data_IF_875262726573
#
_entry.id   IF_875262726573
#
_cell.length_a   1.000
_cell.length_b   1.000
_cell.length_c   1.000
_cell.angle_alpha   90.00
_cell.angle_beta   90.00
_cell.angle_gamma   90.00
#
_symmetry.space_group_name_H-M   'P 1'
#
loop_
_entity.id
_entity.type
_entity.pdbx_description
1 polymer ?
#
# COMPACT_ATOMS: atom_id res chain seq x y z
N UNK A 1 1.90 11.17 4.52
CA UNK A 1 1.34 12.34 3.72
C UNK A 1 1.09 13.45 2.87
N UNK A 2 1.20 14.05 1.96
CA UNK A 2 1.10 15.16 1.71
C UNK A 2 -0.56 15.22 0.82
N UNK A 3 -1.01 16.41 0.82
CA UNK A 3 -2.10 16.66 0.27
C UNK A 3 -1.72 18.31 -0.97
N UNK A 4 -2.20 17.76 -2.07
CA UNK A 4 -1.55 19.06 -2.61
C UNK A 4 -2.61 19.41 -3.46
N UNK A 5 -3.45 20.82 -3.18
CA UNK A 5 -4.88 21.18 -3.94
C UNK A 5 -4.34 21.80 -5.20
N UNK A 6 -5.28 21.45 -6.50
CA UNK A 6 -4.83 21.53 -7.75
C UNK A 6 -6.13 23.12 -7.85
N UNK A 7 -7.26 22.62 -7.37
CA UNK A 7 -7.92 24.08 -7.31
C UNK A 7 -9.39 24.23 -6.22
N UNK A 8 -9.92 24.82 -5.81
CA UNK A 8 -10.69 25.09 -5.15
C UNK A 8 -11.91 26.03 -5.52
N UNK A 9 -13.19 25.85 -5.45
CA UNK A 9 -14.24 26.61 -4.98
C UNK A 9 -15.50 26.66 -4.46
N UNK A 10 -15.28 28.15 -3.43
CA UNK A 10 -16.31 27.86 -2.14
C UNK A 10 -15.32 26.71 -1.47
N UNK A 11 -16.15 25.89 -0.71
CA UNK A 11 -16.03 25.00 -0.09
C UNK A 11 -15.38 23.20 -0.29
N UNK A 12 -15.42 23.63 -1.97
CA UNK A 12 -15.21 22.29 -2.87
C UNK A 12 -13.92 22.32 -3.55
N UNK A 13 -13.27 21.27 -2.68
CA UNK A 13 -11.59 21.11 -2.93
C UNK A 13 -11.48 20.03 -3.90
N UNK A 14 -10.82 20.61 -4.90
CA UNK A 14 -9.83 19.59 -6.04
C UNK A 14 -8.34 19.24 -5.68
N UNK A 15 -7.23 18.00 -5.17
CA UNK A 15 -6.59 17.80 -4.87
C UNK A 15 -5.89 16.44 -5.55
N UNK A 16 -4.59 16.10 -4.85
CA UNK A 16 -3.90 14.66 -5.02
C UNK A 16 -3.89 14.38 -3.69
N UNK A 17 -3.55 13.01 -3.38
CA UNK A 17 -2.55 12.62 -2.22
C UNK A 17 -1.60 11.84 -2.61
N UNK A 18 -0.81 12.39 -1.70
CA UNK A 18 0.58 11.70 -1.67
C UNK A 18 0.74 10.86 -0.36
N UNK A 19 0.76 9.42 -0.58
CA UNK A 19 0.80 8.89 0.50
C UNK A 19 2.50 8.01 0.68
N UNK A 20 3.09 7.93 1.59
CA UNK A 20 4.26 7.30 2.22
C UNK A 20 4.85 7.25 3.02
N UNK A 21 4.75 5.12 3.09
CA UNK A 21 5.02 4.77 4.72
C UNK A 21 6.10 3.96 4.62
N UNK A 22 7.26 3.76 5.56
CA UNK A 22 8.71 3.17 5.61
C UNK A 22 8.36 2.52 7.20
N UNK A 23 9.21 1.31 7.22
CA UNK A 23 9.17 0.75 8.74
C UNK A 23 10.51 0.64 8.93
N UNK A 24 10.96 0.71 10.53
CA UNK A 24 12.78 -0.04 11.07
C UNK A 24 12.89 -0.92 10.30
N UNK A 25 14.05 -1.54 9.96
CA UNK A 25 14.50 -2.79 9.53
C UNK A 25 15.15 -3.13 11.40
N UNK A 26 14.82 -4.58 11.82
CA UNK A 26 15.34 -5.20 13.03
C UNK A 26 17.02 -5.02 12.97
N UNK A 27 17.39 -4.07 14.09
CA UNK A 27 18.73 -3.96 14.72
C UNK A 27 19.61 -3.10 13.13
N UNK A 28 18.84 -2.14 12.95
CA UNK A 28 19.03 -1.36 11.48
C UNK A 28 18.50 0.40 11.93
N UNK A 29 19.55 0.72 11.41
CA UNK A 29 19.41 2.25 11.52
C UNK A 29 18.70 2.85 9.91
N UNK A 30 18.09 1.90 9.24
CA UNK A 30 17.82 1.72 8.16
C UNK A 30 16.06 1.10 7.83
N UNK A 31 15.42 2.59 7.26
CA UNK A 31 13.84 2.79 7.09
C UNK A 31 13.48 1.85 5.56
N UNK A 32 12.76 0.48 5.98
CA UNK A 32 12.39 0.43 4.45
C UNK A 32 10.96 1.07 3.88
N UNK A 33 10.50 1.69 3.11
CA UNK A 33 9.88 2.06 2.60
C UNK A 33 8.59 0.69 2.61
N UNK A 34 7.36 0.90 2.59
CA UNK A 34 6.59 -0.36 2.68
C UNK A 34 5.00 -0.15 1.58
N UNK A 35 4.67 1.17 1.41
CA UNK A 35 3.45 1.58 0.82
C UNK A 35 4.02 2.97 0.03
N UNK A 36 3.86 3.20 -1.34
CA UNK A 36 4.62 4.25 -2.09
C UNK A 36 2.81 4.38 -2.94
N UNK A 37 2.00 5.30 -2.61
CA UNK A 37 0.86 5.56 -3.75
C UNK A 37 0.47 7.04 -3.57
N UNK A 38 0.32 7.37 -5.21
CA UNK A 38 -0.22 8.66 -5.36
C UNK A 38 -1.86 8.87 -6.27
N UNK A 39 -2.55 9.11 -4.97
CA UNK A 39 -4.22 8.82 -5.30
C UNK A 39 -4.69 10.25 -5.97
N UNK A 40 -4.54 10.52 -7.10
CA UNK A 40 -5.46 11.65 -8.25
C UNK A 40 -6.77 11.97 -7.98
N UNK A 41 -7.43 10.89 -7.48
CA UNK A 41 -8.95 11.04 -7.42
C UNK A 41 -9.36 11.45 -5.87
N UNK A 42 -8.88 12.25 -5.86
CA UNK A 42 -8.84 13.76 -4.71
C UNK A 42 -9.63 14.67 -4.62
N UNK A 43 -11.39 14.29 -4.35
CA UNK A 43 -12.22 15.81 -4.11
C UNK A 43 -12.60 15.71 -3.17
N UNK A 44 -13.18 16.61 -2.16
CA UNK A 44 -13.66 16.85 -1.23
C UNK A 44 -14.87 18.25 -0.78
N UNK A 45 -15.23 18.46 0.26
CA UNK A 45 -16.08 19.46 0.40
C UNK A 45 -15.18 19.91 2.69
N UNK A 46 -15.15 21.14 2.13
CA UNK A 46 -14.16 21.31 3.53
C UNK A 46 -14.50 23.17 3.89
N UNK A 47 -15.39 22.96 5.47
CA UNK A 47 -15.67 24.44 5.86
C UNK A 47 -14.77 24.89 6.76
N UNK A 48 -13.96 26.26 6.72
CA UNK A 48 -13.13 26.52 8.51
C UNK A 48 -13.81 26.18 9.17
N UNK A 49 -12.78 25.84 9.96
CA UNK A 49 -13.31 25.13 11.29
C UNK A 49 -14.35 23.77 11.27
N UNK A 50 -14.43 23.19 10.53
CA UNK A 50 -15.24 21.85 10.56
C UNK A 50 -14.68 21.04 11.31
N UNK A 51 -15.29 20.59 12.08
CA UNK A 51 -15.27 19.19 12.77
C UNK A 51 -14.77 18.14 12.02
N UNK A 52 -13.49 17.60 12.07
CA UNK A 52 -12.98 16.19 11.29
C UNK A 52 -13.33 14.62 12.46
N UNK A 53 -14.58 14.39 11.68
CA UNK A 53 -14.60 13.32 12.93
C UNK A 53 -14.68 11.67 11.78
N UNK A 54 -14.64 10.76 12.50
CA UNK A 54 -14.32 9.48 12.13
C UNK A 54 -15.24 8.69 12.75
N UNK A 55 -15.92 8.03 11.71
CA UNK A 55 -16.95 7.09 12.30
C UNK A 55 -16.75 5.85 11.19
N UNK A 56 -16.31 4.43 11.92
CA UNK A 56 -16.06 3.57 11.12
C UNK A 56 -17.02 2.58 10.40
N UNK A 57 -18.48 2.89 10.88
CA UNK A 57 -19.54 2.65 10.13
C UNK A 57 -20.47 3.30 9.54
N UNK A 58 -19.87 4.44 8.80
CA UNK A 58 -20.79 5.55 8.51
C UNK A 58 -19.75 6.38 7.71
N UNK A 59 -20.33 7.15 6.65
CA UNK A 59 -19.68 7.88 5.97
C UNK A 59 -19.92 9.76 6.88
N UNK A 60 -19.08 10.50 7.24
CA UNK A 60 -18.68 11.62 7.61
C UNK A 60 -18.79 12.77 5.99
N UNK A 61 -17.61 12.62 5.50
CA UNK A 61 -17.27 13.29 4.77
C UNK A 61 -15.93 12.77 3.97
N UNK A 62 -15.87 12.76 2.77
CA UNK A 62 -14.75 12.41 2.00
C UNK A 62 -13.22 12.54 2.26
N UNK A 63 -12.98 13.78 2.43
CA UNK A 63 -11.96 14.24 3.25
C UNK A 63 -11.58 12.81 4.41
N UNK A 64 -12.15 13.10 5.65
CA UNK A 64 -11.97 12.01 6.05
C UNK A 64 -11.73 10.85 6.07
N UNK A 65 -12.65 10.32 4.82
CA UNK A 65 -12.94 8.58 4.46
C UNK A 65 -11.68 8.28 3.59
N UNK A 66 -11.26 9.15 2.99
CA UNK A 66 -9.97 8.94 1.99
C UNK A 66 -8.77 8.96 3.28
N UNK A 67 -8.57 9.91 4.07
CA UNK A 67 -7.41 9.86 4.76
C UNK A 67 -7.43 8.32 5.48
N UNK A 68 -8.68 8.14 6.45
CA UNK A 68 -8.56 7.23 6.80
C UNK A 68 -8.59 5.24 6.37
N UNK A 69 -9.09 5.67 5.40
CA UNK A 69 -8.87 4.14 3.50
C UNK A 69 -7.18 4.23 3.72
N UNK A 70 -6.46 5.43 3.46
CA UNK A 70 -4.99 5.42 3.64
C UNK A 70 -4.49 4.76 5.03
N UNK A 71 -5.00 5.00 6.17
CA UNK A 71 -4.26 5.16 7.13
C UNK A 71 -4.42 3.16 7.60
N UNK A 72 -5.83 2.78 7.00
CA UNK A 72 -6.23 1.59 7.72
C UNK A 72 -5.11 0.74 6.07
N UNK A 73 -5.07 1.18 5.05
CA UNK A 73 -3.84 0.19 3.98
C UNK A 73 -2.92 0.77 4.59
N UNK A 74 -2.29 1.40 5.11
CA UNK A 74 -0.27 1.49 5.94
C UNK A 74 -0.38 0.47 6.92
N UNK A 75 -1.27 0.63 7.92
CA UNK A 75 -1.35 0.00 9.34
C UNK A 75 -1.58 -1.89 8.45
N UNK A 76 -2.44 -2.03 7.74
CA UNK A 76 -2.73 -3.60 7.00
C UNK A 76 -1.37 -4.12 6.30
N UNK A 77 -0.64 -3.13 5.29
CA UNK A 77 0.57 -3.51 4.73
C UNK A 77 1.61 -3.31 5.99
N UNK A 78 1.39 -2.24 7.32
CA UNK A 78 2.93 -2.21 8.22
C UNK A 78 2.34 -4.15 8.68
N UNK A 79 1.27 -4.19 9.32
CA UNK A 79 0.88 -5.23 9.95
C UNK A 79 1.89 -6.82 9.12
N UNK A 80 1.09 -7.17 7.61
CA UNK A 80 1.71 -8.08 7.21
C UNK A 80 3.04 -8.20 7.00
N UNK A 81 3.72 -7.22 6.89
CA UNK A 81 5.52 -7.49 6.92
C UNK A 81 5.87 -7.79 8.51
N UNK A 82 5.22 -8.07 9.61
CA UNK A 82 5.99 -8.72 10.47
C UNK A 82 4.87 -10.05 10.77
N UNK A 83 3.51 -10.10 10.43
CA UNK A 83 3.22 -11.26 10.36
C UNK A 83 2.43 -11.84 9.26
N UNK A 84 2.38 -12.83 8.62
CA UNK A 84 2.02 -13.78 7.27
C UNK A 84 0.11 -13.23 8.03
N UNK A 85 -0.55 -12.52 6.74
CA UNK A 85 -1.98 -12.05 6.72
C UNK A 85 -2.72 -11.36 8.02
N UNK A 86 -1.32 -10.69 9.52
CA UNK A 86 -1.87 -9.83 10.30
C UNK A 86 -2.63 -8.76 9.79
N UNK A 87 -2.70 -7.86 8.46
CA UNK A 87 -3.21 -6.95 7.91
C UNK A 87 -4.68 -7.33 7.77
N UNK A 88 -5.54 -8.30 7.64
CA UNK A 88 -6.40 -8.33 7.78
C UNK A 88 -7.88 -7.22 8.43
N UNK A 89 -7.38 -7.12 9.82
CA UNK A 89 -8.34 -6.62 10.71
C UNK A 89 -8.38 -5.01 9.58
N UNK A 90 -7.43 -4.70 9.07
CA UNK A 90 -7.15 -3.14 9.19
C UNK A 90 -7.72 -3.43 7.46
N UNK A 91 -7.51 -4.12 6.62
CA UNK A 91 -8.00 -4.39 4.95
C UNK A 91 -9.41 -4.50 5.31
N UNK A 92 -10.31 -5.53 6.27
CA UNK A 92 -11.38 -5.00 5.93
C UNK A 92 -12.17 -3.91 6.42
N UNK A 93 -11.61 -2.91 7.59
CA UNK A 93 -11.99 -1.76 7.86
C UNK A 93 -11.67 -0.77 6.56
N UNK A 94 -10.67 -1.06 5.88
CA UNK A 94 -10.62 -0.19 4.90
C UNK A 94 -11.62 -0.64 3.63
N UNK A 95 -11.80 -2.10 3.50
CA UNK A 95 -12.91 -1.99 2.79
C UNK A 95 -14.52 -1.79 3.27
N UNK A 96 -14.66 -1.52 4.12
CA UNK A 96 -15.73 -0.41 4.58
C UNK A 96 -15.71 0.55 4.59
N UNK A 97 -15.01 1.32 4.41
CA UNK A 97 -14.38 2.75 4.15
C UNK A 97 -15.25 2.66 2.64
N UNK A 98 -14.39 1.88 1.46
CA UNK A 98 -14.49 1.75 0.08
C UNK A 98 -16.12 1.73 0.40
N UNK A 99 -16.84 0.69 0.48
CA UNK A 99 -18.29 0.16 0.75
C UNK A 99 -19.80 1.57 1.02
N UNK A 100 -19.05 2.22 2.13
CA UNK A 100 -20.18 3.50 1.96
C UNK A 100 -19.48 4.65 1.45
N UNK A 101 -18.46 4.79 1.03
CA UNK A 101 -17.94 5.73 0.05
C UNK A 101 -18.28 5.70 -1.54
N UNK A 102 -18.56 4.54 -1.64
CA UNK A 102 -19.04 4.43 -3.00
C UNK A 102 -20.63 5.02 -3.55
N UNK A 103 -21.70 5.22 -2.31
CA UNK A 103 -22.69 6.37 -2.72
C UNK A 103 -22.85 7.08 -2.83
N UNK A 104 -21.77 7.81 -2.81
CA UNK A 104 -21.61 9.21 -2.52
C UNK A 104 -20.97 9.77 -4.00
N UNK A 105 -21.27 9.24 -4.49
CA UNK A 105 -20.36 9.99 -6.03
C UNK A 105 -18.85 10.87 -5.83
N UNK A 106 -18.12 10.64 -5.18
CA UNK A 106 -16.81 11.02 -5.15
C UNK A 106 -15.92 10.10 -6.22
N UNK A 107 -15.24 10.13 -7.18
CA UNK A 107 -14.66 9.50 -7.74
C UNK A 107 -13.11 8.92 -6.88
N UNK A 108 -12.72 7.44 -7.52
CA UNK A 108 -12.03 6.58 -6.64
C UNK A 108 -12.22 5.55 -5.64
N UNK A 109 -13.52 5.00 -5.59
CA UNK A 109 -14.54 4.37 -4.67
C UNK A 109 -14.98 3.17 -5.69
N UNK A 110 -15.34 3.74 -7.30
CA UNK A 110 -16.19 3.06 -7.85
C UNK A 110 -14.99 2.23 -8.84
N UNK A 111 -15.73 1.06 -9.35
CA UNK A 111 -14.96 0.12 -10.35
C UNK A 111 -14.77 0.75 -11.58
N UNK A 112 -15.55 1.58 -12.07
CA UNK A 112 -15.21 2.75 -13.28
C UNK A 112 -14.34 4.25 -13.18
N UNK A 113 -13.62 4.51 -11.96
CA UNK A 113 -12.79 5.78 -11.91
C UNK A 113 -11.66 5.36 -12.08
N UNK A 114 -11.22 3.96 -13.09
CA UNK A 114 -10.09 3.61 -12.87
C UNK A 114 -9.30 3.00 -12.41
N UNK A 115 -8.53 1.91 -13.12
CA UNK A 115 -7.78 0.61 -12.57
C UNK A 115 -6.81 0.85 -11.63
N UNK A 116 -6.30 2.46 -11.22
CA UNK A 116 -5.57 2.91 -10.07
C UNK A 116 -6.34 3.48 -9.07
N UNK A 117 -6.97 3.20 -8.88
CA UNK A 117 -8.35 3.67 -7.55
C UNK A 117 -8.00 2.64 -6.21
N UNK A 118 -8.75 3.84 -5.07
CA UNK A 118 -8.69 2.46 -4.18
C UNK A 118 -9.36 1.73 -3.71
N UNK A 119 -10.69 1.64 -4.83
CA UNK A 119 -11.20 0.27 -5.52
C UNK A 119 -10.41 -0.39 -5.70
N UNK A 120 -9.77 -0.60 -6.32
CA UNK A 120 -9.18 -1.83 -7.34
C UNK A 120 -7.76 -1.88 -5.90
N UNK A 121 -7.44 -1.06 -4.99
CA UNK A 121 -5.83 -1.09 -4.34
C UNK A 121 -6.63 -2.19 -3.32
N UNK A 122 -7.32 -1.96 -3.00
CA UNK A 122 -8.26 -2.54 -1.38
C UNK A 122 -9.20 -4.15 -2.17
N UNK A 123 -9.42 -4.45 -3.36
CA UNK A 123 -10.19 -5.38 -4.01
C UNK A 123 -8.93 -6.14 -4.20
N UNK A 124 -7.85 -5.25 -4.85
CA UNK A 124 -6.50 -6.63 -5.35
C UNK A 124 -6.04 -7.28 -4.21
N UNK A 125 -5.81 -6.31 -2.85
CA UNK A 125 -5.22 -7.05 -1.56
C UNK A 125 -6.04 -7.75 -1.23
N UNK A 126 -7.11 -7.64 -0.96
CA UNK A 126 -7.84 -8.99 -0.29
C UNK A 126 -8.25 -10.53 -1.53
N UNK A 127 -8.36 -10.46 -2.49
CA UNK A 127 -8.55 -11.12 -3.72
C UNK A 127 -7.54 -12.37 -3.47
N UNK A 128 -8.04 -13.18 -3.21
CA UNK A 128 -7.16 -14.74 -3.67
C UNK A 128 -6.41 -14.82 -4.85
N UNK A 129 -6.96 -13.71 -5.90
CA UNK A 129 -6.20 -13.80 -7.10
C UNK A 129 -4.55 -13.67 -6.69
N UNK A 130 -4.33 -13.01 -5.92
CA UNK A 130 -3.04 -11.59 -6.17
C UNK A 130 -2.40 -12.20 -4.09
N UNK A 131 -2.91 -13.53 -3.56
CA UNK A 131 -2.52 -13.68 -2.41
C UNK A 131 -0.76 -14.20 -1.61
N UNK A 132 0.21 -14.24 -3.32
CA UNK A 132 1.39 -13.83 -2.96
C UNK A 132 1.78 -12.15 -2.77
N UNK A 133 0.90 -11.39 -2.95
CA UNK A 133 1.40 -10.37 -2.55
C UNK A 133 2.00 -10.17 -1.12
N UNK A 134 0.81 -10.53 -0.31
CA UNK A 134 0.81 -10.35 1.37
C UNK A 134 1.83 -11.72 1.99
N UNK A 135 2.12 -12.72 1.10
CA UNK A 135 3.25 -13.35 1.30
C UNK A 135 4.82 -13.10 1.43
N UNK A 136 4.79 -11.98 -0.27
CA UNK A 136 6.10 -11.34 -0.30
C UNK A 136 6.44 -10.30 0.48
N UNK A 137 5.03 -9.36 1.23
CA UNK A 137 5.29 -8.49 1.82
C UNK A 137 6.21 -8.84 3.41
N UNK A 138 5.71 -10.31 3.87
CA UNK A 138 6.38 -11.04 5.16
C UNK A 138 7.39 -11.26 4.74
N UNK A 139 7.61 -12.28 3.93
CA UNK A 139 8.82 -13.18 3.34
C UNK A 139 10.14 -11.93 3.15
N UNK A 140 9.91 -10.75 2.28
CA UNK A 140 10.57 -10.16 1.88
C UNK A 140 11.32 -8.87 3.25
N UNK A 141 10.27 -9.12 3.97
CA UNK A 141 10.73 -7.82 5.61
C UNK A 141 11.36 -8.89 6.16
N UNK A 142 10.65 -9.90 6.74
CA UNK A 142 10.98 -10.60 7.87
C UNK A 142 11.79 -11.61 7.81
N UNK A 143 12.04 -12.76 6.69
CA UNK A 143 12.85 -13.56 6.20
C UNK A 143 14.18 -12.82 5.28
N UNK A 144 13.90 -11.60 4.49
CA UNK A 144 15.07 -10.81 3.97
C UNK A 144 15.73 -10.08 4.81
N UNK A 145 15.07 -8.78 5.02
CA UNK A 145 15.60 -7.39 5.33
C UNK A 145 16.12 -7.46 6.69
N UNK A 146 15.09 -7.92 7.83
CA UNK A 146 15.16 -8.44 9.15
C UNK A 146 16.54 -8.86 9.50
N UNK A 147 17.11 -10.29 8.97
CA UNK A 147 18.06 -10.97 8.49
C UNK A 147 19.12 -10.25 8.64
N UNK A 148 19.14 -9.36 7.48
CA UNK A 148 20.35 -8.57 6.94
C UNK A 148 21.92 -8.41 7.48
N UNK A 149 21.03 -8.13 8.69
CA UNK A 149 22.63 -7.73 9.74
C UNK A 149 22.84 -9.49 10.32
N UNK A 150 22.39 -10.56 10.17
CA UNK A 150 22.46 -11.61 11.30
C UNK A 150 23.64 -12.39 9.50
N UNK A 151 23.36 -12.28 8.73
CA UNK A 151 23.28 -13.62 7.62
C UNK A 151 22.46 -12.86 6.00
N UNK A 152 23.92 -11.94 5.47
CA UNK A 152 23.50 -11.20 3.67
C UNK A 152 23.32 -12.24 3.04
N UNK A 153 23.76 -13.49 2.80
CA UNK A 153 23.65 -14.30 1.70
C UNK A 153 22.41 -14.69 1.97
N UNK A 154 21.58 -15.57 2.99
CA UNK A 154 21.07 -15.50 3.40
C UNK A 154 19.49 -14.71 3.28
N UNK A 155 19.17 -13.69 3.94
CA UNK A 155 18.59 -12.46 3.46
C UNK A 155 18.71 -12.31 2.30
N UNK A 156 19.20 -12.12 1.09
CA UNK A 156 19.45 -11.71 -0.24
C UNK A 156 18.87 -13.01 -0.88
N UNK A 157 19.14 -14.55 -0.73
CA UNK A 157 18.41 -14.97 -0.85
C UNK A 157 16.73 -15.28 -0.85
N UNK A 158 15.76 -15.23 0.32
CA UNK A 158 15.27 -14.48 0.77
C UNK A 158 14.45 -13.80 0.12
N UNK A 159 14.82 -12.62 -0.19
CA UNK A 159 14.59 -11.26 -1.13
C UNK A 159 13.95 -12.30 -2.22
N UNK A 160 15.36 -12.74 -2.65
CA UNK A 160 15.01 -13.38 -4.34
C UNK A 160 14.09 -14.51 -4.36
N UNK A 161 13.77 -15.32 -3.53
CA UNK A 161 12.64 -16.16 -3.29
C UNK A 161 11.44 -15.59 -2.76
N UNK A 162 11.30 -14.27 -2.64
CA UNK A 162 9.93 -13.10 -2.56
C UNK A 162 9.98 -12.81 -3.80
N UNK A 163 10.54 -12.27 -4.44
CA UNK A 163 10.52 -11.85 -5.96
C UNK A 163 9.57 -12.83 -7.07
N UNK A 164 10.45 -14.28 -6.98
CA UNK A 164 9.66 -15.41 -7.61
C UNK A 164 8.72 -15.60 -7.04
N UNK A 165 7.61 -15.50 -6.02
CA UNK A 165 6.18 -15.07 -5.96
C UNK A 165 5.57 -13.88 -6.45
N UNK A 166 6.16 -12.65 -6.94
CA UNK A 166 5.24 -11.91 -7.83
C UNK A 166 5.83 -12.70 -8.95
N UNK A 167 6.59 -13.61 -9.74
CA UNK A 167 6.22 -13.09 -11.26
C UNK A 167 5.38 -15.13 -11.55
N UNK A 168 5.35 -15.48 -10.14
CA UNK A 168 3.74 -15.91 -10.32
C UNK A 168 2.86 -15.51 -10.35
N UNK A 169 2.53 -14.42 -9.91
CA UNK A 169 1.13 -13.68 -9.88
C UNK A 169 1.44 -12.92 -11.03
N UNK A 170 2.24 -12.21 -11.21
CA UNK A 170 2.15 -12.00 -12.66
C UNK A 170 1.75 -12.39 -14.11
N UNK A 171 2.41 -13.94 -14.00
CA UNK A 171 2.16 -14.56 -14.85
C UNK A 171 0.96 -15.05 -14.86
N UNK A 172 -0.28 -15.30 -13.62
CA UNK A 172 -1.38 -15.11 -13.31
C UNK A 172 -2.35 -13.91 -14.04
N UNK A 173 -2.09 -12.94 -13.71
CA UNK A 173 -2.56 -11.69 -13.67
C UNK A 173 -1.81 -10.24 -14.31
N UNK A 174 -1.33 -10.21 -15.79
CA UNK A 174 -0.21 -9.31 -16.16
C UNK A 174 -0.91 -7.98 -15.63
N UNK A 175 0.25 -6.77 -15.55
CA UNK A 175 -0.05 -5.43 -15.27
C UNK A 175 -1.11 -4.99 -14.14
N UNK A 176 -1.25 -6.52 -13.21
CA UNK A 176 -2.28 -5.88 -11.99
C UNK A 176 -1.56 -4.59 -10.74
N UNK A 177 -2.19 -4.11 -10.63
CA UNK A 177 -2.01 -2.75 -9.82
C UNK A 177 -1.46 -2.69 -8.16
N UNK A 178 -1.58 -3.53 -7.84
CA UNK A 178 -1.39 -4.10 -6.50
C UNK A 178 0.80 -4.38 -6.89
N UNK A 179 0.72 -5.11 -7.59
CA UNK A 179 2.10 -5.27 -8.29
C UNK A 179 2.91 -4.07 -8.87
N UNK A 180 2.18 -2.91 -9.69
CA UNK A 180 2.95 -1.62 -9.75
C UNK A 180 3.37 -1.27 -8.38
N UNK A 181 2.07 -1.02 -7.31
CA UNK A 181 1.92 -0.56 -6.25
C UNK A 181 3.53 -1.01 -5.60
N UNK A 182 3.86 -2.44 -5.67
CA UNK A 182 5.12 -2.90 -4.59
C UNK A 182 6.11 -2.76 -5.26
N UNK A 183 6.47 -2.18 -6.61
CA UNK A 183 7.78 -2.28 -7.68
C UNK A 183 7.91 -0.24 -7.47
N UNK A 184 6.88 0.74 -7.43
CA UNK A 184 7.26 2.15 -7.14
C UNK A 184 7.36 2.01 -5.74
N UNK A 185 7.10 1.04 -4.95
CA UNK A 185 8.12 1.02 -3.50
C UNK A 185 8.88 0.65 -3.26
N UNK A 186 9.60 -0.52 -3.90
CA UNK A 186 10.48 -1.16 -3.86
C UNK A 186 11.96 -1.57 -4.52
N UNK A 187 11.19 -0.95 -5.83
CA UNK A 187 12.30 -1.04 -7.03
C UNK A 187 14.13 -0.29 -6.97
N UNK A 188 14.20 0.63 -5.98
CA UNK A 188 15.16 1.37 -5.71
C UNK A 188 15.94 -0.09 -4.81
N UNK A 189 15.38 0.20 -3.40
CA UNK A 189 16.00 -0.81 -2.66
C UNK A 189 16.25 -2.45 -2.99
N UNK A 190 14.95 -2.94 -3.85
CA UNK A 190 15.77 -4.33 -4.88
C UNK A 190 16.96 -3.99 -5.17
N UNK A 191 17.34 -3.01 -6.28
CA UNK A 191 18.59 -2.55 -6.85
C UNK A 191 19.67 -2.20 -6.00
N UNK A 192 19.38 -1.55 -4.80
CA UNK A 192 20.69 -1.48 -3.83
C UNK A 192 20.75 -2.56 -2.75
N UNK A 193 20.35 -3.41 -2.87
CA UNK A 193 20.27 -4.85 -2.49
C UNK A 193 21.21 -5.82 -3.17
N UNK A 194 20.88 -5.11 -3.95
CA UNK A 194 21.38 -6.35 -5.78
C UNK A 194 22.64 -5.45 -6.32
N UNK A 195 22.71 -4.61 -6.01
CA UNK A 195 24.74 -3.89 -6.24
C UNK A 195 25.59 -4.04 -5.69
N UNK A 196 25.65 -4.74 -4.72
CA UNK A 196 27.01 -5.16 -4.17
C UNK A 196 26.47 -6.35 -3.58
N UNK A 197 27.60 -7.12 -2.28
CA UNK A 197 28.02 -8.42 -1.67
C UNK A 197 27.82 -9.60 -2.11
N UNK A 198 27.58 -10.78 -1.53
CA UNK A 198 28.00 -11.94 -2.14
C UNK A 198 26.84 -12.49 -3.52
N UNK A 199 27.22 -12.68 -4.60
CA UNK A 199 25.77 -13.13 -5.27
C UNK A 199 25.48 -14.03 -5.55
N UNK A 200 23.98 -14.35 -5.55
CA UNK A 200 22.90 -14.86 -5.30
C UNK A 200 22.07 -15.82 -7.22
N UNK A 201 22.80 -16.83 -7.62
CA UNK A 201 22.23 -17.31 -8.52
C UNK A 201 20.67 -16.88 -8.55
N UNK A 202 19.93 -16.84 -9.97
CA UNK A 202 18.84 -16.70 -9.94
C UNK A 202 18.48 -18.01 -10.90
N UNK A 203 17.71 -18.49 -10.27
CA UNK A 203 16.99 -20.02 -10.55
C UNK A 203 15.76 -20.35 -10.41
#
# INVERSE_FOLDING_TARGET
MFINISSHDNDFFQATLQIQSSRPIYNSSYNSPVYNFNDKNFTFRYQEFQNLIFNPDVFESNLVSVIAFHIYMIMGIDADTFDLNSGDFFYNQARKILDFSQQNGFKGWAPNDGLQSRYYLIDNVLSPTYKEYRTVLFNYHFKGLDFMTTDLKQSKSGVSKSLMLLDQMNKRRPNSFILRVFFDTKSNEIQDIFSGGPSIPIT
#
